data_IF_324647939819
#
_entry.id   IF_324647939819
#
_cell.length_a   1.000
_cell.length_b   1.000
_cell.length_c   1.000
_cell.angle_alpha   90.00
_cell.angle_beta   90.00
_cell.angle_gamma   90.00
#
_symmetry.space_group_name_H-M   'P 1'
#
loop_
_entity.id
_entity.type
_entity.pdbx_description
1 polymer ?
#
# COMPACT_ATOMS: atom_id res chain seq x y z
N UNK A 1 4.37 -4.21 4.30
CA UNK A 1 2.66 -4.32 4.63
C UNK A 1 2.03 -3.38 5.73
N UNK A 2 2.87 -3.46 6.75
CA UNK A 2 2.24 -2.46 8.08
C UNK A 2 1.90 -0.60 7.70
N UNK A 3 3.04 -0.38 6.78
CA UNK A 3 3.58 1.18 6.44
C UNK A 3 2.26 1.26 5.56
N UNK A 4 1.54 0.46 4.74
CA UNK A 4 0.75 0.74 3.76
C UNK A 4 -0.85 0.85 4.04
N UNK A 5 -0.77 -0.26 5.37
CA UNK A 5 -2.37 0.20 6.29
C UNK A 5 -2.08 1.24 7.15
N UNK A 6 -0.85 1.63 7.95
CA UNK A 6 -1.19 2.52 8.44
C UNK A 6 -1.07 4.50 7.67
N UNK A 7 -0.49 4.29 6.44
CA UNK A 7 -0.82 5.49 5.72
C UNK A 7 -2.30 5.19 4.96
N UNK A 8 -3.07 3.78 4.35
CA UNK A 8 -4.10 4.48 4.42
C UNK A 8 -5.53 4.41 4.93
N UNK A 9 -4.88 4.08 6.51
CA UNK A 9 -5.99 4.58 7.99
C UNK A 9 -5.92 6.09 7.59
N UNK A 10 -4.86 6.77 7.51
CA UNK A 10 -4.70 8.38 7.75
C UNK A 10 -5.62 8.72 6.40
N UNK A 11 -5.93 8.55 5.30
CA UNK A 11 -6.91 8.73 4.61
C UNK A 11 -8.49 8.14 4.75
N UNK A 12 -8.76 7.61 6.17
CA UNK A 12 -9.80 7.21 6.98
C UNK A 12 -10.79 6.12 5.98
N UNK A 13 -11.65 5.96 7.26
CA UNK A 13 -12.62 5.03 6.70
C UNK A 13 -12.98 4.84 5.14
N UNK A 14 -13.47 4.29 4.15
CA UNK A 14 -14.04 3.88 3.10
C UNK A 14 -14.95 3.65 3.43
N UNK A 15 -15.68 2.41 2.56
CA UNK A 15 -16.86 1.80 2.75
C UNK A 15 -16.49 0.35 2.46
N UNK A 16 -17.20 -0.39 2.79
CA UNK A 16 -17.27 -2.40 2.63
C UNK A 16 -17.45 -2.05 1.50
N UNK A 17 -16.56 -3.46 1.03
CA UNK A 17 -15.82 -3.74 -0.80
C UNK A 17 -17.16 -4.22 -0.74
N UNK A 18 -17.78 -5.39 -0.67
CA UNK A 18 -18.76 -5.95 -1.72
C UNK A 18 -19.99 -5.93 -0.29
N UNK A 19 -21.23 -6.53 -1.04
CA UNK A 19 -22.26 -7.22 -0.58
C UNK A 19 -23.11 -7.99 -0.80
N UNK A 20 -23.23 -8.87 0.25
CA UNK A 20 -23.84 -10.48 0.19
C UNK A 20 -25.12 -9.95 0.51
N UNK A 21 -26.27 -11.27 -0.02
CA UNK A 21 -27.38 -11.45 0.42
C UNK A 21 -27.36 -12.42 1.31
N UNK A 22 -27.83 -12.50 2.60
CA UNK A 22 -27.45 -13.41 3.53
C UNK A 22 -29.20 -13.96 3.63
N UNK A 23 -29.13 -15.28 3.44
CA UNK A 23 -30.43 -15.96 3.91
C UNK A 23 -31.19 -16.08 4.91
N UNK A 24 -32.59 -15.99 4.87
CA UNK A 24 -32.93 -15.73 6.18
C UNK A 24 -32.81 -16.91 6.89
N UNK A 25 -32.77 -16.94 8.16
CA UNK A 25 -32.36 -17.72 9.13
C UNK A 25 -31.13 -18.87 9.18
N UNK A 26 -30.51 -17.92 8.23
CA UNK A 26 -28.70 -18.54 7.56
C UNK A 26 -28.04 -18.71 8.96
N UNK A 27 -27.14 -20.22 9.31
CA UNK A 27 -26.52 -19.91 10.48
C UNK A 27 -24.93 -19.62 9.53
N UNK A 28 -24.21 -19.84 10.87
CA UNK A 28 -22.40 -19.16 10.55
C UNK A 28 -21.90 -19.72 9.74
N UNK A 29 -21.79 -21.16 9.48
CA UNK A 29 -21.92 -22.07 8.52
C UNK A 29 -21.83 -21.27 6.53
N UNK A 30 -23.48 -21.19 6.46
CA UNK A 30 -23.67 -20.91 5.25
C UNK A 30 -23.83 -19.08 5.34
N UNK A 31 -23.20 -18.26 6.21
CA UNK A 31 -22.82 -17.39 6.24
C UNK A 31 -21.44 -17.87 5.28
N UNK A 32 -20.54 -17.94 6.49
CA UNK A 32 -18.97 -18.08 5.69
C UNK A 32 -19.14 -18.64 4.16
N UNK A 33 -19.51 -19.26 4.18
CA UNK A 33 -19.75 -19.83 2.89
C UNK A 33 -19.97 -18.88 1.95
N UNK A 34 -20.46 -17.65 2.00
CA UNK A 34 -21.12 -16.31 0.90
C UNK A 34 -19.26 -16.15 0.95
N UNK A 35 -18.50 -16.31 1.42
CA UNK A 35 -16.97 -15.53 1.54
C UNK A 35 -16.18 -16.28 0.30
N UNK A 36 -16.81 -17.53 -0.47
CA UNK A 36 -15.67 -18.43 -1.22
C UNK A 36 -15.84 -17.36 -2.38
N UNK A 37 -14.53 -17.60 -2.84
CA UNK A 37 -13.97 -16.59 -3.92
C UNK A 37 -13.37 -15.79 -3.51
N UNK A 38 -13.63 -14.74 -2.12
CA UNK A 38 -12.75 -13.61 -1.23
C UNK A 38 -11.67 -14.12 -0.64
N UNK A 39 -10.14 -14.09 -1.25
CA UNK A 39 -9.07 -14.28 0.00
C UNK A 39 -8.92 -13.52 0.66
N UNK A 40 -7.82 -14.48 1.69
CA UNK A 40 -6.93 -13.03 2.45
C UNK A 40 -6.35 -12.81 1.65
N UNK A 41 -6.02 -11.23 2.44
CA UNK A 41 -5.02 -10.71 1.66
C UNK A 41 -4.12 -9.49 2.16
N UNK A 42 -2.56 -10.28 2.37
CA UNK A 42 -1.94 -9.11 3.28
C UNK A 42 -2.40 -9.46 4.52
N UNK A 43 -2.39 -10.92 5.02
CA UNK A 43 -3.12 -11.32 6.93
C UNK A 43 -4.69 -10.13 6.90
N UNK A 44 -5.33 -9.54 5.52
CA UNK A 44 -6.38 -9.27 5.97
C UNK A 44 -7.43 -9.93 5.57
N UNK A 45 -8.25 -10.50 6.78
CA UNK A 45 -9.44 -11.73 6.65
C UNK A 45 -10.68 -11.38 5.96
N UNK A 46 -11.74 -11.67 4.54
CA UNK A 46 -13.03 -11.08 5.13
C UNK A 46 -13.73 -11.95 5.95
N UNK A 47 -14.82 -11.17 6.11
CA UNK A 47 -15.63 -11.21 6.91
C UNK A 47 -16.90 -10.81 6.74
N UNK A 48 -18.20 -11.05 6.98
CA UNK A 48 -19.23 -10.61 6.60
C UNK A 48 -20.34 -10.26 7.77
N UNK A 49 -20.59 -9.07 7.33
CA UNK A 49 -21.39 -8.44 8.60
C UNK A 49 -22.83 -9.08 9.00
N UNK A 50 -23.04 -9.31 10.14
CA UNK A 50 -24.26 -9.65 10.26
C UNK A 50 -25.25 -9.17 10.93
N UNK A 51 -24.88 -8.25 11.75
CA UNK A 51 -25.55 -6.48 12.58
C UNK A 51 -24.21 -5.57 13.04
N UNK A 52 -25.15 -5.13 13.92
CA UNK A 52 -24.77 -3.98 15.35
C UNK A 52 -25.77 -4.15 15.63
N UNK A 53 -24.96 -4.54 17.23
CA UNK A 53 -25.93 -4.41 18.48
C UNK A 53 -25.00 -3.83 19.63
N UNK A 54 -25.69 -3.38 20.71
CA UNK A 54 -25.12 -3.09 21.65
C UNK A 54 -23.77 -2.46 21.77
N UNK A 55 -23.75 -1.50 20.21
CA UNK A 55 -22.30 -0.82 20.10
C UNK A 55 -20.96 -1.63 19.65
N UNK A 56 -21.44 -2.89 18.72
CA UNK A 56 -20.52 -3.73 18.36
C UNK A 56 -21.12 -4.14 17.02
N UNK A 57 -20.40 -4.37 16.54
CA UNK A 57 -20.36 -4.84 14.87
C UNK A 57 -20.04 -6.43 14.68
N UNK A 58 -21.03 -6.95 14.50
CA UNK A 58 -20.69 -8.80 14.85
C UNK A 58 -20.58 -9.19 12.99
N UNK A 59 -19.59 -9.93 12.92
CA UNK A 59 -19.11 -9.82 11.59
C UNK A 59 -19.02 -11.70 11.77
N UNK A 60 -18.93 -12.17 10.75
CA UNK A 60 -18.78 -13.59 10.69
C UNK A 60 -17.46 -13.86 9.63
N UNK A 61 -16.35 -14.93 9.94
CA UNK A 61 -15.60 -15.06 8.68
C UNK A 61 -15.78 -16.50 8.13
N UNK A 62 -14.41 -16.26 7.20
CA UNK A 62 -14.49 -17.83 6.16
C UNK A 62 -14.50 -19.31 6.93
N UNK A 63 -14.44 -19.27 7.90
CA UNK A 63 -13.98 -20.87 9.15
C UNK A 63 -15.31 -20.94 9.79
N UNK A 64 -16.36 -19.78 10.25
CA UNK A 64 -17.71 -20.08 10.80
C UNK A 64 -17.64 -19.28 11.96
N UNK A 65 -16.01 -18.49 11.92
CA UNK A 65 -15.99 -17.86 13.66
C UNK A 65 -16.90 -16.39 13.75
N UNK A 66 -17.45 -16.27 14.78
CA UNK A 66 -18.10 -15.01 15.05
C UNK A 66 -17.13 -13.75 15.78
N UNK A 67 -17.60 -12.98 15.79
CA UNK A 67 -16.75 -11.81 15.84
C UNK A 67 -17.26 -10.69 16.09
N UNK A 68 -17.51 -9.87 17.78
CA UNK A 68 -18.12 -8.80 17.75
C UNK A 68 -16.36 -7.45 18.16
N UNK A 69 -16.62 -6.88 17.22
CA UNK A 69 -15.60 -5.72 16.80
C UNK A 69 -16.72 -4.09 17.63
N UNK A 70 -15.78 -4.10 18.58
CA UNK A 70 -16.40 -3.08 18.92
C UNK A 70 -14.68 -1.96 20.13
N UNK A 71 -15.08 -0.59 20.24
CA UNK A 71 -14.36 0.37 20.76
C UNK A 71 -12.82 0.65 20.16
N UNK A 72 -11.97 -0.24 20.41
CA UNK A 72 -10.79 0.06 19.92
C UNK A 72 -10.48 -0.60 18.67
N UNK A 73 -11.25 -1.91 18.74
CA UNK A 73 -11.08 -2.70 17.23
C UNK A 73 -12.00 -1.73 16.00
N UNK A 74 -12.79 -0.88 16.57
CA UNK A 74 -13.37 0.01 15.46
C UNK A 74 -13.00 1.52 15.11
N UNK A 75 -12.79 2.30 15.89
CA UNK A 75 -11.99 3.31 16.48
C UNK A 75 -11.56 4.26 15.52
N UNK A 76 -10.25 3.60 14.83
CA UNK A 76 -9.70 4.29 13.85
C UNK A 76 -10.62 5.22 12.43
N UNK A 77 -11.68 4.10 12.09
CA UNK A 77 -12.76 4.82 11.26
C UNK A 77 -13.14 5.71 11.40
N UNK A 78 -13.34 6.32 12.60
CA UNK A 78 -14.30 7.49 12.84
C UNK A 78 -15.74 7.37 13.19
N UNK A 79 -16.01 5.86 12.39
CA UNK A 79 -17.45 5.38 12.88
C UNK A 79 -18.37 4.38 13.89
N UNK A 80 -19.41 4.98 14.31
CA UNK A 80 -19.94 3.92 15.32
C UNK A 80 -20.24 2.23 14.55
N UNK A 81 -20.73 1.53 15.20
CA UNK A 81 -20.97 0.22 14.38
C UNK A 81 -21.68 0.56 13.64
N UNK A 82 -22.76 0.66 13.65
CA UNK A 82 -24.28 0.84 12.43
C UNK A 82 -23.75 1.51 11.61
N UNK A 83 -23.03 2.95 12.13
CA UNK A 83 -22.55 3.54 10.48
C UNK A 83 -21.11 3.25 9.70
N UNK A 84 -20.86 2.41 10.28
CA UNK A 84 -19.42 1.70 9.64
C UNK A 84 -20.04 0.68 8.46
N UNK A 85 -20.94 -0.22 8.65
CA UNK A 85 -20.90 -1.33 7.74
C UNK A 85 -22.53 -1.63 8.12
N UNK A 86 -23.32 -2.22 7.13
CA UNK A 86 -25.03 -3.11 7.42
C UNK A 86 -25.05 -4.49 7.15
N UNK A 87 -25.94 -5.08 7.39
CA UNK A 87 -26.10 -6.68 7.39
C UNK A 87 -25.94 -6.86 5.92
N UNK A 88 -25.15 -7.90 5.67
CA UNK A 88 -24.48 -8.56 4.23
C UNK A 88 -23.56 -7.83 4.00
N UNK A 89 -22.96 -6.75 4.16
CA UNK A 89 -21.63 -5.87 3.89
C UNK A 89 -20.21 -7.02 4.40
N UNK A 90 -19.48 -7.36 3.65
CA UNK A 90 -18.47 -7.35 3.13
C UNK A 90 -17.34 -6.74 3.90
N UNK A 91 -16.80 -6.66 4.85
CA UNK A 91 -15.21 -5.95 5.52
C UNK A 91 -14.20 -6.65 5.46
N UNK A 92 -13.01 -5.95 5.86
CA UNK A 92 -11.81 -7.00 6.31
C UNK A 92 -11.59 -6.63 8.07
N UNK A 93 -11.41 -7.50 7.69
CA UNK A 93 -10.88 -7.69 9.86
C UNK A 93 -9.52 -8.44 9.72
N UNK A 94 -8.69 -8.24 11.05
CA UNK A 94 -7.30 -8.47 11.27
C UNK A 94 -7.29 -8.58 12.68
N UNK A 95 -5.97 -9.65 13.12
CA UNK A 95 -6.01 -10.21 14.13
C UNK A 95 -4.62 -9.36 14.36
N UNK A 96 -4.62 -8.74 15.76
CA UNK A 96 -3.58 -8.35 15.95
C UNK A 96 -2.18 -9.00 17.15
N UNK A 97 -1.25 -8.86 16.62
CA UNK A 97 0.02 -9.45 17.33
C UNK A 97 -0.10 -9.68 18.88
N UNK A 98 0.20 -10.55 19.78
CA UNK A 98 0.10 -10.97 20.88
C UNK A 98 1.56 -11.40 21.52
N UNK A 99 2.10 -10.57 22.32
CA UNK A 99 3.32 -10.81 23.28
C UNK A 99 3.05 -12.08 24.07
N UNK A 100 1.63 -12.51 24.33
CA UNK A 100 1.42 -13.56 25.19
C UNK A 100 0.82 -14.79 24.59
N UNK A 101 1.32 -15.86 24.68
CA UNK A 101 1.13 -17.08 24.29
C UNK A 101 -0.30 -17.29 24.74
N UNK A 102 -1.12 -17.12 25.66
CA UNK A 102 -2.56 -17.55 26.04
C UNK A 102 -3.72 -16.15 26.09
N UNK A 103 -3.07 -15.15 25.43
CA UNK A 103 -4.18 -14.21 25.23
C UNK A 103 -5.08 -14.53 24.40
N UNK A 104 -6.33 -14.03 24.60
CA UNK A 104 -7.75 -14.47 23.79
C UNK A 104 -7.23 -13.32 22.31
N UNK A 105 -7.26 -13.90 20.94
CA UNK A 105 -6.68 -13.40 19.90
C UNK A 105 -7.72 -12.04 19.69
N UNK A 106 -7.32 -10.26 19.77
CA UNK A 106 -7.72 -9.30 19.39
C UNK A 106 -8.04 -9.05 18.01
N UNK A 107 -9.21 -8.59 17.51
CA UNK A 107 -9.38 -8.01 16.28
C UNK A 107 -9.71 -7.09 16.12
N UNK A 108 -9.41 -6.19 14.68
CA UNK A 108 -9.87 -5.01 14.45
C UNK A 108 -10.19 -4.87 13.09
N UNK A 109 -11.06 -4.13 12.90
CA UNK A 109 -11.76 -4.16 11.02
C UNK A 109 -10.13 -3.09 10.59
N UNK A 110 -10.08 -3.57 9.20
CA UNK A 110 -8.91 -3.21 8.39
C UNK A 110 -9.64 -2.94 7.00
N UNK A 111 -9.52 -2.46 5.98
CA UNK A 111 -9.41 -2.27 4.69
C UNK A 111 -8.26 -2.67 3.67
N UNK A 112 -8.80 -3.29 2.69
CA UNK A 112 -7.48 -3.04 1.48
C UNK A 112 -7.05 -1.66 1.34
N UNK A 113 -5.31 -1.71 1.53
CA UNK A 113 -4.48 -0.52 1.02
C UNK A 113 -4.93 -0.29 -0.32
N UNK A 114 -5.62 1.44 -0.82
CA UNK A 114 -5.38 1.79 -2.38
C UNK A 114 -3.93 1.69 -2.51
N UNK A 115 -3.75 2.23 -2.10
CA UNK A 115 -1.77 2.03 -2.03
C UNK A 115 -0.49 1.02 -2.47
N UNK A 116 -0.06 1.33 -3.50
CA UNK A 116 0.73 0.18 -3.32
C UNK A 116 2.30 0.50 -3.34
N UNK A 117 3.32 -0.68 -2.74
CA UNK A 117 4.75 -0.24 -2.94
C UNK A 117 5.28 -1.04 -3.08
N UNK A 118 6.89 -1.33 -3.30
CA UNK A 118 7.67 -2.09 -3.55
C UNK A 118 8.76 -2.41 -2.60
N UNK A 119 9.45 -2.83 -2.56
CA UNK A 119 10.70 -2.58 -1.47
C UNK A 119 11.60 -3.76 -2.56
N UNK A 120 12.50 -3.18 -3.00
CA UNK A 120 14.48 -4.09 -3.14
C UNK A 120 15.32 -3.87 -2.29
N UNK A 121 15.85 -4.94 -1.00
CA UNK A 121 17.43 -4.58 -0.66
C UNK A 121 18.12 -5.29 -1.44
N UNK A 122 19.20 -5.00 -1.42
CA UNK A 122 20.59 -5.28 -2.49
C UNK A 122 21.81 -5.73 -1.21
N UNK A 123 22.33 -6.94 -1.11
CA UNK A 123 23.58 -6.78 -0.75
C UNK A 123 24.80 -5.72 -1.42
N UNK A 124 25.38 -5.09 -0.38
CA UNK A 124 25.94 -3.76 -0.44
C UNK A 124 27.09 -4.37 -1.71
N UNK A 125 27.90 -5.39 -1.14
CA UNK A 125 29.14 -5.74 -1.73
C UNK A 125 29.19 -6.86 -3.05
N UNK A 126 28.02 -7.49 -3.57
CA UNK A 126 27.67 -8.43 -4.34
C UNK A 126 26.85 -7.94 -5.42
N UNK A 127 25.99 -7.30 -4.97
CA UNK A 127 24.33 -6.80 -5.53
C UNK A 127 23.08 -8.05 -5.68
N UNK A 128 23.72 -8.87 -4.67
CA UNK A 128 22.52 -10.12 -4.59
C UNK A 128 21.45 -9.92 -3.91
N UNK A 129 20.67 -10.03 -4.23
CA UNK A 129 19.03 -9.50 -3.74
C UNK A 129 18.71 -10.81 -2.38
N UNK A 130 18.25 -9.74 -1.47
CA UNK A 130 18.43 -9.75 0.13
C UNK A 130 16.70 -10.20 0.19
N UNK A 131 15.73 -9.10 0.11
CA UNK A 131 14.49 -9.07 -0.25
C UNK A 131 14.14 -8.43 -1.26
N UNK A 132 12.93 -8.72 -1.72
CA UNK A 132 11.94 -8.28 -2.96
C UNK A 132 10.42 -8.45 -2.20
N UNK A 133 9.69 -7.16 -2.77
CA UNK A 133 8.22 -7.21 -1.98
C UNK A 133 8.14 -6.25 -3.40
N UNK A 134 7.06 -7.26 -4.16
CA UNK A 134 6.47 -6.07 -5.37
C UNK A 134 4.80 -5.29 -5.20
N UNK A 135 4.17 -5.66 -4.14
CA UNK A 135 3.19 -5.49 -3.69
C UNK A 135 2.45 -5.73 -2.27
N UNK A 136 1.01 -4.98 -2.33
CA UNK A 136 0.59 -5.69 -1.15
C UNK A 136 0.37 -6.99 -0.86
N UNK A 137 -0.19 -7.48 -1.77
CA UNK A 137 -1.00 -9.20 -1.60
C UNK A 137 -0.39 -9.85 -2.83
N UNK A 138 -0.10 -10.66 -3.23
CA UNK A 138 -0.30 -11.57 -4.67
C UNK A 138 -1.50 -12.08 -4.60
N UNK A 139 -2.23 -12.63 -3.68
CA UNK A 139 -3.60 -13.00 -3.94
C UNK A 139 -4.41 -11.56 -4.25
N UNK A 140 -3.93 -10.49 -4.22
CA UNK A 140 -4.82 -9.77 -4.67
C UNK A 140 -4.39 -9.04 -6.00
N UNK A 141 -3.58 -8.82 -6.31
CA UNK A 141 -2.56 -8.29 -7.44
C UNK A 141 -1.07 -9.04 -7.61
N UNK A 142 -0.82 -9.93 -8.85
CA UNK A 142 -0.23 -10.45 -9.50
C UNK A 142 1.14 -9.50 -9.69
N UNK A 143 0.76 -8.44 -9.57
CA UNK A 143 1.51 -7.50 -10.74
C UNK A 143 3.02 -6.98 -9.74
N UNK A 144 3.76 -7.71 -10.24
CA UNK A 144 5.06 -7.56 -9.43
C UNK A 144 5.99 -5.89 -9.69
N UNK A 145 5.72 -5.05 -8.84
CA UNK A 145 5.66 -3.57 -8.93
C UNK A 145 7.19 -3.38 -9.14
N UNK A 146 8.08 -4.24 -8.59
CA UNK A 146 9.72 -4.20 -8.32
C UNK A 146 10.70 -4.63 -9.71
N UNK A 147 9.79 -5.32 -10.70
CA UNK A 147 10.42 -6.11 -11.98
C UNK A 147 9.62 -5.82 -12.85
N UNK A 148 8.26 -5.31 -12.79
CA UNK A 148 7.38 -4.99 -14.02
C UNK A 148 6.97 -3.88 -14.49
N UNK A 149 7.01 -2.82 -13.25
CA UNK A 149 6.24 -1.52 -13.10
C UNK A 149 7.71 -0.53 -14.57
N UNK A 150 6.77 -0.06 -15.71
CA UNK A 150 7.55 0.70 -15.39
C UNK A 150 7.36 2.14 -15.71
N UNK A 151 7.87 2.91 -14.96
CA UNK A 151 7.75 4.12 -13.81
C UNK A 151 8.77 4.89 -14.55
N UNK A 152 9.03 6.56 -14.69
CA UNK A 152 10.19 7.54 -14.79
C UNK A 152 11.16 7.26 -13.34
N UNK A 153 12.51 7.31 -13.59
CA UNK A 153 12.84 7.59 -12.77
C UNK A 153 13.22 8.83 -11.65
N UNK A 154 12.74 9.62 -12.80
CA UNK A 154 13.01 10.73 -11.68
C UNK A 154 14.37 11.49 -11.61
N UNK A 155 14.51 11.72 -10.12
CA UNK A 155 15.81 12.48 -9.59
C UNK A 155 16.21 11.00 -8.41
N UNK A 156 15.17 9.99 -8.72
CA UNK A 156 16.49 8.76 -8.62
C UNK A 156 17.10 8.24 -9.65
N UNK A 157 17.29 8.64 -10.66
CA UNK A 157 18.57 8.51 -12.04
C UNK A 157 20.31 8.90 -11.82
N UNK A 158 19.72 10.41 -10.71
CA UNK A 158 20.86 11.10 -10.32
C UNK A 158 22.61 10.31 -9.85
N UNK A 159 22.33 9.30 -9.13
CA UNK A 159 23.52 8.34 -8.66
C UNK A 159 23.84 7.90 -9.80
N UNK A 160 23.35 7.71 -10.78
CA UNK A 160 24.00 6.93 -11.77
C UNK A 160 24.86 8.04 -13.00
N UNK A 161 23.97 9.41 -12.97
CA UNK A 161 24.88 10.44 -13.77
C UNK A 161 25.95 10.79 -12.78
N UNK A 162 26.08 11.03 -11.71
CA UNK A 162 26.98 11.70 -10.77
C UNK A 162 28.03 10.34 -10.82
N UNK A 163 27.78 9.34 -10.66
CA UNK A 163 28.74 7.72 -10.93
C UNK A 163 29.59 7.94 -12.14
N UNK A 164 29.07 8.01 -13.35
CA UNK A 164 29.63 8.66 -14.77
C UNK A 164 30.18 9.79 -14.94
N UNK A 165 30.18 11.01 -14.22
CA UNK A 165 30.41 11.58 -14.04
C UNK A 165 32.29 12.20 -13.41
N UNK A 166 31.97 11.05 -12.33
CA UNK A 166 33.24 11.09 -11.61
C UNK A 166 33.91 10.05 -11.93
N UNK A 167 33.62 9.16 -12.69
CA UNK A 167 34.23 7.41 -13.68
C UNK A 167 35.52 9.02 -14.59
N UNK A 168 35.06 9.99 -15.08
CA UNK A 168 35.39 10.87 -16.31
C UNK A 168 36.06 12.10 -16.00
N UNK A 169 36.64 12.00 -14.21
CA UNK A 169 37.36 12.95 -13.47
C UNK A 169 36.47 13.98 -13.32
N UNK A 170 35.40 14.17 -12.99
CA UNK A 170 34.48 15.33 -12.42
C UNK A 170 35.16 14.53 -10.52
N UNK A 171 34.68 15.86 -9.63
CA UNK A 171 34.57 15.78 -8.31
C UNK A 171 33.70 16.85 -8.10
N UNK A 172 32.78 16.85 -6.41
CA UNK A 172 32.42 17.81 -5.81
C UNK A 172 33.10 19.31 -6.03
N UNK A 173 33.89 19.05 -6.45
CA UNK A 173 34.82 21.19 -6.41
C UNK A 173 34.46 21.35 -8.08
N UNK A 174 34.77 20.13 -8.82
CA UNK A 174 34.27 20.40 -10.10
C UNK A 174 33.13 21.44 -10.56
N UNK A 175 33.35 22.34 -11.34
CA UNK A 175 32.21 23.74 -12.19
C UNK A 175 31.99 22.85 -12.81
N UNK A 176 30.78 23.12 -13.53
CA UNK A 176 29.62 23.04 -14.34
C UNK A 176 28.55 24.28 -14.26
N UNK A 177 28.40 24.58 -15.79
CA UNK A 177 27.37 25.56 -16.02
C UNK A 177 25.81 24.97 -16.10
N UNK A 178 25.06 25.53 -15.41
CA UNK A 178 23.38 25.69 -14.67
C UNK A 178 23.36 26.52 -15.63
N UNK A 179 22.95 26.55 -17.07
CA UNK A 179 22.20 27.53 -18.43
C UNK A 179 21.62 26.72 -18.95
N UNK A 180 20.30 27.81 -19.52
CA UNK A 180 19.40 27.01 -21.01
C UNK A 180 20.14 26.18 -21.63
N UNK A 181 19.64 25.04 -22.29
CA UNK A 181 20.23 24.16 -23.15
C UNK A 181 18.79 24.30 -24.12
N UNK A 182 18.92 23.76 -25.42
CA UNK A 182 18.38 23.44 -25.97
C UNK A 182 18.77 22.28 -26.90
N UNK A 183 18.08 21.48 -27.22
CA UNK A 183 17.84 19.70 -27.83
C UNK A 183 17.04 19.88 -28.83
N UNK A 184 17.58 19.85 -30.20
CA UNK A 184 16.85 19.44 -31.66
C UNK A 184 17.03 18.17 -31.96
N UNK A 185 15.78 17.47 -32.12
CA UNK A 185 15.75 16.17 -32.95
C UNK A 185 15.98 16.36 -34.46
N UNK A 186 15.99 15.11 -34.74
CA UNK A 186 16.39 14.67 -35.83
C UNK A 186 14.86 15.29 -36.98
N UNK A 187 13.45 15.60 -36.18
CA UNK A 187 12.71 16.02 -37.27
C UNK A 187 12.13 17.05 -36.87
N UNK A 188 13.42 18.29 -36.26
CA UNK A 188 13.09 19.42 -36.14
C UNK A 188 12.27 20.09 -34.86
N UNK A 189 11.98 19.63 -33.69
CA UNK A 189 11.56 19.24 -32.48
C UNK A 189 12.24 20.12 -31.46
N UNK A 190 12.37 20.73 -30.89
CA UNK A 190 13.41 21.42 -29.69
C UNK A 190 12.62 21.43 -28.41
N UNK A 191 13.44 20.43 -27.57
CA UNK A 191 13.21 20.57 -26.44
C UNK A 191 14.26 21.37 -25.39
N UNK A 192 13.24 21.69 -24.48
CA UNK A 192 14.24 23.08 -23.81
C UNK A 192 13.47 22.71 -22.12
N UNK A 193 14.24 22.15 -21.84
CA UNK A 193 14.12 21.55 -20.19
C UNK A 193 14.45 23.05 -18.97
N UNK A 194 13.76 22.97 -18.55
CA UNK A 194 13.56 24.33 -17.54
C UNK A 194 14.27 22.91 -16.20
N UNK A 195 14.90 23.87 -15.11
CA UNK A 195 15.22 23.63 -13.49
C UNK A 195 13.78 23.69 -12.95
N UNK A 196 13.13 22.98 -11.55
CA UNK A 196 12.41 23.48 -11.16
C UNK A 196 12.42 24.54 -10.56
N UNK A 197 12.98 24.97 -10.34
CA UNK A 197 13.24 26.51 -9.72
C UNK A 197 12.24 27.62 -10.82
N UNK A 198 12.60 26.98 -11.85
CA UNK A 198 12.37 27.92 -13.25
C UNK A 198 13.53 29.06 -13.51
N UNK A 199 14.67 28.52 -12.55
CA UNK A 199 16.21 30.16 -12.95
C UNK A 199 16.84 28.89 -12.72
N UNK A 200 18.05 29.88 -13.72
CA UNK A 200 19.15 29.51 -13.74
C UNK A 200 20.74 29.80 -12.90
N UNK A 201 21.40 29.08 -12.47
CA UNK A 201 22.30 29.51 -11.05
C UNK A 201 23.87 29.54 -11.94
N UNK A 202 23.95 29.87 -13.13
CA UNK A 202 25.29 30.03 -14.23
C UNK A 202 25.81 29.12 -13.33
N UNK A 203 27.71 29.46 -13.03
CA UNK A 203 28.59 28.76 -12.90
C UNK A 203 28.31 28.17 -11.69
N UNK A 204 28.28 26.96 -11.50
CA UNK A 204 28.08 25.81 -10.06
C UNK A 204 29.15 25.12 -9.80
N UNK A 205 29.23 24.36 -8.51
CA UNK A 205 29.89 23.11 -8.16
C UNK A 205 28.87 21.76 -8.34
N UNK A 206 29.42 21.06 -8.71
CA UNK A 206 28.71 19.98 -8.49
C UNK A 206 28.08 19.15 -7.64
N UNK A 207 26.36 19.39 -7.20
CA UNK A 207 26.46 18.74 -5.68
C UNK A 207 25.20 18.01 -5.73
#
# INVERSE_FOLDING_TARGET
>A
IDGLRVYDHRHGWRKPEQRVEIPAGADAATIAGLLRGTPAQGGLLPAVVTGSEGGQLRVVLADGSELGLAGSAISWTGKSAGGLAQRGDVVRVRRLPSDKADAAPQWVIDQLPRGQAALVSLDADNGAIRALVGGFSFAGNKFNRATQARRQPGSSFKPFVYAAAFERGFNPASIVLDAPVVFKDRRGHMWRPQNDSGNFAGPMRVR
#
